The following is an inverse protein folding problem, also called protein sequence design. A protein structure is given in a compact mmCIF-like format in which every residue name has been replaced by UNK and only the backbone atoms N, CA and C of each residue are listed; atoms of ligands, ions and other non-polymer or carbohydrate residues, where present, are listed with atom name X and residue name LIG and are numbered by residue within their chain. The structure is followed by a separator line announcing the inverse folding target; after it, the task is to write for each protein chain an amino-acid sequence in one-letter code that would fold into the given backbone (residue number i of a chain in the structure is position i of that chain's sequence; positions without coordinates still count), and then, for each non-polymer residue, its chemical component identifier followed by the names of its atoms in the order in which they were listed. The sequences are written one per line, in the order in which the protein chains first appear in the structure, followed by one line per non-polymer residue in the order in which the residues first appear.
data_IF_222708142433
#
_entry.id   IF_222708142433
#
_cell.length_a   1.000
_cell.length_b   1.000
_cell.length_c   1.000
_cell.angle_alpha   90.00
_cell.angle_beta   90.00
_cell.angle_gamma   90.00
#
_symmetry.space_group_name_H-M   'P 1'
#
loop_
_entity.id
_entity.type
_entity.pdbx_description
1 polymer ?
#
# COMPACT_ATOMS: atom_id res chain seq x y z
N UNK A 1 22.44 -21.10 -5.40
CA UNK A 1 22.43 -19.37 -4.59
C UNK A 1 21.68 -19.08 -3.26
N UNK A 2 22.23 -18.65 -2.38
CA UNK A 2 21.33 -18.45 -1.07
C UNK A 2 21.60 -17.38 -1.08
N UNK A 3 20.07 -16.64 -0.67
CA UNK A 3 19.65 -15.42 -0.49
C UNK A 3 19.05 -15.38 0.74
N UNK A 4 19.78 -14.27 1.61
CA UNK A 4 19.24 -13.97 3.11
C UNK A 4 18.68 -12.73 2.78
N UNK A 5 17.30 -12.96 3.41
CA UNK A 5 16.19 -11.70 3.27
C UNK A 5 15.82 -11.43 5.11
N UNK A 6 16.43 -10.43 5.54
CA UNK A 6 16.39 -9.70 6.72
C UNK A 6 15.21 -9.13 7.03
N UNK A 7 14.39 -9.06 7.70
CA UNK A 7 12.67 -8.41 7.63
C UNK A 7 12.26 -8.70 6.72
N UNK A 8 11.71 -10.46 6.74
CA UNK A 8 10.88 -10.64 5.38
C UNK A 8 9.56 -10.65 5.32
N UNK A 9 9.36 -10.27 6.58
CA UNK A 9 7.76 -10.26 6.91
C UNK A 9 7.02 -8.67 6.36
N UNK A 10 7.85 -8.01 5.97
CA UNK A 10 7.58 -6.72 5.53
C UNK A 10 7.24 -6.91 3.97
N UNK A 11 6.14 -5.67 3.34
CA UNK A 11 5.43 -6.00 2.32
C UNK A 11 6.30 -6.18 0.88
N UNK A 12 7.72 -5.45 1.06
CA UNK A 12 8.38 -5.03 -0.14
C UNK A 12 9.57 -6.41 0.18
N UNK A 13 9.79 -6.67 1.29
CA UNK A 13 11.09 -7.70 1.45
C UNK A 13 10.43 -9.16 1.44
N UNK A 14 8.96 -9.20 1.66
CA UNK A 14 8.49 -10.56 1.28
C UNK A 14 7.94 -10.98 -0.17
N UNK A 15 7.97 -10.04 -0.77
CA UNK A 15 7.55 -9.48 -2.53
C UNK A 15 8.92 -10.09 -2.94
N UNK A 16 10.28 -9.69 -2.56
CA UNK A 16 11.38 -9.65 -3.15
C UNK A 16 11.57 -11.13 -2.54
N UNK A 17 11.51 -11.98 -1.33
CA UNK A 17 11.81 -13.22 -1.36
C UNK A 17 10.89 -14.19 -1.91
N UNK A 18 9.89 -13.64 -2.59
CA UNK A 18 9.14 -14.56 -4.02
C UNK A 18 9.74 -14.04 -4.83
N UNK A 19 10.53 -13.18 -5.46
CA UNK A 19 10.90 -13.48 -6.47
C UNK A 19 12.01 -13.95 -6.28
N UNK A 20 13.05 -13.76 -5.64
CA UNK A 20 14.18 -14.38 -5.20
C UNK A 20 13.80 -16.08 -5.77
N UNK A 21 12.98 -16.86 -4.55
CA UNK A 21 12.54 -18.13 -5.17
C UNK A 21 12.13 -18.38 -6.91
N UNK A 22 11.47 -17.64 -7.54
CA UNK A 22 11.15 -17.81 -8.67
C UNK A 22 12.54 -17.78 -9.69
N UNK A 23 13.17 -17.45 -9.20
CA UNK A 23 13.72 -16.83 -9.96
C UNK A 23 15.34 -17.92 -9.75
N UNK A 24 15.27 -19.12 -8.92
CA UNK A 24 15.62 -20.54 -8.49
C UNK A 24 16.84 -19.95 -7.62
N UNK A 25 16.28 -18.73 -6.74
CA UNK A 25 17.52 -18.77 -5.74
C UNK A 25 16.79 -19.94 -4.32
N UNK A 26 18.05 -20.14 -3.63
CA UNK A 26 17.59 -21.05 -2.21
C UNK A 26 17.31 -19.75 -1.23
N UNK A 27 16.12 -19.45 -0.87
CA UNK A 27 16.07 -18.11 -0.09
C UNK A 27 15.85 -18.46 1.51
N UNK A 28 16.55 -17.93 2.68
CA UNK A 28 16.67 -17.87 3.62
C UNK A 28 16.03 -16.41 4.58
N UNK A 29 14.49 -16.34 4.93
CA UNK A 29 14.09 -14.99 5.46
C UNK A 29 14.55 -15.04 7.07
N UNK A 30 14.35 -13.95 7.67
CA UNK A 30 14.32 -13.60 8.62
C UNK A 30 13.66 -12.76 9.24
N UNK A 31 12.69 -12.90 10.27
CA UNK A 31 11.52 -11.58 10.96
C UNK A 31 11.20 -12.34 12.87
N UNK A 32 10.97 -11.38 13.13
CA UNK A 32 10.57 -11.22 14.78
C UNK A 32 8.93 -11.54 14.54
N UNK A 33 8.30 -11.47 13.90
CA UNK A 33 7.02 -10.78 13.75
C UNK A 33 6.15 -11.86 12.39
N UNK A 34 5.41 -12.61 12.68
CA UNK A 34 4.95 -12.96 11.73
C UNK A 34 4.23 -12.97 11.69
N UNK A 35 3.04 -11.87 11.09
CA UNK A 35 1.74 -11.20 11.23
C UNK A 35 1.18 -11.50 9.52
N UNK A 36 -0.21 -11.94 9.56
CA UNK A 36 -1.09 -11.47 8.36
C UNK A 36 -0.91 -10.12 7.30
N UNK A 37 -0.79 -9.83 5.99
CA UNK A 37 -1.19 -11.19 5.19
C UNK A 37 0.09 -11.44 4.72
N UNK A 38 1.09 -11.00 5.21
CA UNK A 38 2.54 -11.35 4.32
C UNK A 38 3.20 -12.94 5.28
N UNK A 39 2.47 -13.39 6.52
CA UNK A 39 3.06 -14.85 7.11
C UNK A 39 2.25 -15.84 5.83
N UNK A 40 1.09 -15.23 5.74
CA UNK A 40 0.37 -16.05 4.82
C UNK A 40 0.79 -16.23 3.36
N UNK A 41 1.13 -14.69 2.86
CA UNK A 41 1.78 -15.14 1.65
C UNK A 41 3.36 -15.74 1.54
N UNK A 42 3.82 -15.70 2.63
CA UNK A 42 5.02 -16.66 2.40
C UNK A 42 4.78 -18.01 2.87
N UNK A 43 3.37 -18.42 3.69
CA UNK A 43 3.52 -19.68 3.75
C UNK A 43 3.50 -20.57 2.49
N UNK A 44 4.06 -21.90 2.19
CA UNK A 44 3.47 -22.53 1.33
C UNK A 44 4.37 -21.91 -0.10
N UNK A 45 5.14 -20.87 0.31
CA UNK A 45 6.49 -21.00 -0.50
C UNK A 45 7.79 -21.13 -0.36
N UNK A 46 8.49 -22.01 -1.38
CA UNK A 46 9.92 -22.34 -1.20
C UNK A 46 11.11 -21.22 -0.36
N UNK A 47 10.48 -21.13 0.76
CA UNK A 47 11.58 -20.17 1.91
C UNK A 47 11.84 -20.83 2.76
N UNK A 48 12.62 -20.85 3.55
CA UNK A 48 13.02 -21.20 4.72
C UNK A 48 13.04 -20.02 5.89
N UNK A 49 12.00 -20.16 7.10
CA UNK A 49 11.90 -18.75 7.49
C UNK A 49 12.29 -19.31 8.98
N UNK A 50 13.02 -18.23 9.54
CA UNK A 50 13.83 -17.99 10.93
C UNK A 50 13.16 -17.08 11.66
N UNK A 51 12.20 -17.34 12.93
CA UNK A 51 11.64 -16.08 13.50
C UNK A 51 12.58 -15.45 14.51
N UNK A 52 13.87 -15.40 14.54
CA UNK A 52 14.40 -14.75 15.24
C UNK A 52 15.81 -13.98 13.93
N UNK A 53 16.55 -13.35 14.80
CA UNK A 53 17.81 -12.51 13.94
C UNK A 53 19.08 -13.24 14.85
N UNK A 54 19.22 -14.21 14.01
CA UNK A 54 20.80 -14.65 14.73
C UNK A 54 22.12 -13.78 14.91
N UNK A 55 22.83 -13.83 15.71
CA UNK A 55 24.05 -13.06 15.70
C UNK A 55 25.06 -13.31 14.90
N UNK A 56 25.66 -14.25 13.74
CA UNK A 56 26.29 -14.81 12.90
C UNK A 56 25.18 -15.84 12.50
N UNK A 57 25.76 -15.58 10.87
CA UNK A 57 25.63 -16.45 9.95
C UNK A 57 26.59 -17.28 9.69
N UNK A 58 26.20 -18.35 9.06
CA UNK A 58 28.12 -19.44 8.84
C UNK A 58 28.27 -18.91 7.27
N UNK A 59 29.31 -18.31 6.93
CA UNK A 59 29.81 -17.54 5.46
C UNK A 59 30.01 -18.56 4.82
N UNK A 60 30.05 -19.72 4.69
CA UNK A 60 29.72 -20.87 3.73
C UNK A 60 28.46 -20.71 2.72
N UNK A 61 27.36 -20.45 3.09
CA UNK A 61 26.42 -20.26 2.82
C UNK A 61 25.78 -19.07 2.70
N UNK A 62 26.70 -17.72 2.51
CA UNK A 62 26.01 -16.45 2.64
C UNK A 62 26.43 -15.84 0.96
N UNK A 63 26.11 -16.33 0.11
CA UNK A 63 25.65 -15.24 -1.48
C UNK A 63 25.27 -14.29 -1.50
N UNK A 64 24.36 -13.78 -0.73
CA UNK A 64 23.80 -12.23 -0.62
C UNK A 64 22.82 -12.18 0.44
N UNK A 65 22.74 -10.69 1.14
CA UNK A 65 22.13 -10.60 1.91
C UNK A 65 21.36 -8.96 1.64
N UNK A 66 20.10 -9.56 1.69
CA UNK A 66 18.98 -8.06 1.39
C UNK A 66 18.69 -8.12 2.41
N UNK A 67 18.84 -6.27 3.15
CA UNK A 67 18.22 -5.78 4.44
C UNK A 67 17.33 -5.01 4.50
N UNK A 68 16.52 -5.47 5.10
CA UNK A 68 15.06 -4.48 5.45
C UNK A 68 15.37 -3.06 6.05
N UNK A 69 14.19 -2.38 5.91
CA UNK A 69 14.61 -1.00 6.65
C UNK A 69 14.52 -1.13 8.22
N UNK A 70 13.86 -2.45 9.07
CA UNK A 70 13.69 -2.23 10.14
C UNK A 70 15.09 -2.40 11.22
N UNK A 71 15.84 -3.34 10.12
CA UNK A 71 17.21 -3.44 10.75
C UNK A 71 18.42 -2.13 10.63
N UNK A 72 18.57 -1.72 12.08
CA UNK A 72 19.45 -0.82 12.16
C UNK A 72 21.21 -0.43 12.13
N UNK A 73 22.12 0.19 11.98
CA UNK A 73 23.70 -0.39 12.23
C UNK A 73 24.32 -0.85 13.47
N UNK A 74 22.78 -0.95 14.87
CA UNK A 74 23.44 -1.00 15.80
C UNK A 74 23.56 -2.67 15.78
N UNK A 75 22.15 -3.54 15.41
CA UNK A 75 21.75 -4.42 15.38
C UNK A 75 22.75 -6.01 15.46
N UNK A 76 23.39 -6.93 16.06
CA UNK A 76 24.68 -7.48 16.16
C UNK A 76 24.92 -8.27 15.09
N UNK A 77 23.72 -8.87 14.47
CA UNK A 77 23.99 -9.14 12.86
C UNK A 77 24.52 -8.32 11.95
N UNK A 78 23.85 -6.94 11.57
CA UNK A 78 24.76 -5.99 10.86
C UNK A 78 26.45 -5.93 11.00
N UNK A 79 26.23 -5.50 12.36
CA UNK A 79 27.58 -5.06 13.10
C UNK A 79 28.64 -6.01 12.41
N UNK A 80 28.01 -7.65 12.82
CA UNK A 80 29.20 -9.03 12.40
C UNK A 80 29.02 -8.94 10.84
N UNK A 81 28.11 -8.83 9.98
CA UNK A 81 28.40 -8.66 8.24
C UNK A 81 28.77 -7.15 7.70
N UNK A 82 28.88 -6.46 8.45
CA UNK A 82 30.04 -5.19 7.99
C UNK A 82 31.50 -5.89 8.88
N UNK A 83 31.89 -5.85 9.86
CA UNK A 83 33.09 -6.72 9.72
C UNK A 83 33.62 -7.96 9.15
N UNK A 84 32.41 -8.52 8.25
CA UNK A 84 33.09 -9.71 7.75
C UNK A 84 33.24 -9.18 6.07
N UNK A 85 32.98 -7.92 6.20
CA UNK A 85 32.68 -7.11 4.37
C UNK A 85 31.60 -7.97 3.47
N UNK A 86 30.82 -8.70 3.80
CA UNK A 86 29.71 -9.11 3.20
C UNK A 86 29.15 -7.71 2.79
N UNK A 87 29.03 -8.17 0.87
CA UNK A 87 28.41 -7.86 0.40
C UNK A 87 26.10 -6.98 0.94
N UNK A 88 26.34 -6.14 1.18
CA UNK A 88 24.97 -5.89 1.84
C UNK A 88 24.54 -5.44 0.34
N UNK A 89 23.22 -5.51 -0.13
CA UNK A 89 22.19 -5.55 -0.89
C UNK A 89 20.69 -4.42 -0.14
N UNK A 90 19.99 -3.57 -0.44
CA UNK A 90 18.78 -3.41 -0.27
C UNK A 90 17.85 -3.80 -1.10
N UNK A 91 16.75 -4.05 -0.84
CA UNK A 91 15.73 -4.35 -1.78
C UNK A 91 15.50 -3.66 -2.97
N UNK A 92 15.37 -2.30 -2.99
CA UNK A 92 15.29 -1.75 -4.61
C UNK A 92 16.56 -2.17 -5.33
N UNK A 93 18.24 -2.00 -4.71
CA UNK A 93 19.19 -2.02 -5.15
C UNK A 93 19.26 -3.53 -6.23
N UNK A 94 18.65 -4.70 -4.77
CA UNK A 94 18.66 -5.96 -5.41
C UNK A 94 17.83 -6.20 -6.81
N UNK A 95 16.69 -5.14 -7.00
CA UNK A 95 15.57 -5.66 -7.72
C UNK A 95 16.29 -5.46 -8.98
N UNK A 96 16.86 -4.29 -9.09
CA UNK A 96 17.00 -3.26 -9.81
C UNK A 96 18.36 -4.17 -10.84
N UNK A 97 19.13 -4.33 -9.99
CA UNK A 97 20.15 -5.56 -10.57
C UNK A 97 19.68 -7.15 -11.22
N UNK A 98 18.84 -7.62 -10.81
CA UNK A 98 18.32 -8.98 -10.54
C UNK A 98 17.41 -8.66 -11.52
N UNK A 99 16.34 -8.31 -11.07
CA UNK A 99 14.92 -8.19 -11.59
C UNK A 99 14.43 -7.14 -12.87
N UNK A 100 15.19 -5.80 -12.92
CA UNK A 100 14.29 -4.82 -13.35
C UNK A 100 15.42 -3.94 -14.61
N UNK A 101 16.49 -4.70 -14.78
CA UNK A 101 17.43 -4.25 -15.76
C UNK A 101 17.42 -4.73 -17.31
N UNK A 102 16.41 -5.37 -17.75
CA UNK A 102 16.00 -5.75 -18.89
C UNK A 102 14.56 -5.88 -19.05
N UNK A 103 13.69 -4.96 -17.95
CA UNK A 103 12.09 -4.77 -17.96
C UNK A 103 11.82 -3.59 -18.65
N UNK A 104 10.61 -3.34 -18.81
CA UNK A 104 10.24 -1.75 -18.96
C UNK A 104 9.71 -1.77 -18.22
N UNK A 105 9.69 -0.67 -16.95
CA UNK A 105 9.56 -0.85 -15.72
C UNK A 105 8.53 0.42 -15.71
N UNK A 106 7.31 -0.12 -15.17
CA UNK A 106 6.10 1.13 -14.99
C UNK A 106 5.96 1.21 -13.34
N UNK A 107 6.64 2.24 -13.15
CA UNK A 107 6.23 2.49 -11.53
C UNK A 107 5.51 3.63 -11.10
N UNK A 108 4.74 2.96 -10.22
CA UNK A 108 3.74 3.85 -9.80
C UNK A 108 4.18 4.34 -8.26
N UNK A 109 4.04 5.71 -8.21
CA UNK A 109 4.32 7.02 -6.91
C UNK A 109 3.32 7.45 -6.51
N UNK A 110 3.86 8.49 -5.52
CA UNK A 110 3.13 9.61 -4.98
C UNK A 110 2.45 8.93 -3.23
N UNK A 111 1.51 10.24 -2.19
CA UNK A 111 1.39 9.62 -1.17
C UNK A 111 0.34 8.32 -1.06
N UNK A 112 -0.79 8.31 -1.93
CA UNK A 112 -1.60 7.73 -1.59
C UNK A 112 -2.31 7.17 -3.58
N UNK A 113 -2.84 5.73 -3.42
CA UNK A 113 -2.89 4.88 -4.15
C UNK A 113 -2.23 4.25 -4.99
N UNK A 114 -1.25 4.39 -4.70
CA UNK A 114 0.11 3.61 -5.28
C UNK A 114 -0.32 1.46 -5.73
N UNK A 115 -0.76 1.23 -4.60
CA UNK A 115 -0.90 0.01 -4.15
C UNK A 115 -2.51 -0.40 -5.09
N UNK A 116 -2.81 0.20 -5.24
CA UNK A 116 -4.05 0.37 -6.22
C UNK A 116 -4.15 0.51 -7.67
N UNK A 117 -3.37 1.04 -7.66
CA UNK A 117 -2.88 1.88 -9.44
C UNK A 117 -2.03 0.61 -10.01
N UNK A 118 -1.06 0.28 -8.86
CA UNK A 118 0.10 -1.25 -9.47
C UNK A 118 -1.07 -2.41 -9.56
N UNK A 119 -1.61 -2.25 -8.68
CA UNK A 119 -2.72 -3.67 -8.69
C UNK A 119 -3.55 -3.75 -10.24
N UNK A 120 -3.94 -2.38 -10.50
CA UNK A 120 -4.82 -2.31 -11.37
C UNK A 120 -4.00 -2.60 -12.47
N UNK A 121 -3.08 -1.59 -12.87
CA UNK A 121 -2.35 -1.95 -14.10
C UNK A 121 -1.32 -3.91 -14.20
N UNK A 122 -1.02 -4.37 -13.01
CA UNK A 122 -0.74 -5.48 -13.15
C UNK A 122 -1.71 -6.25 -13.67
N UNK A 123 -3.44 -6.08 -13.49
CA UNK A 123 -4.15 -6.85 -13.35
C UNK A 123 -5.00 -6.65 -15.10
N UNK A 124 -4.95 -5.67 -15.08
CA UNK A 124 -5.07 -5.00 -16.95
C UNK A 124 -4.29 -5.87 -18.00
N UNK A 125 -3.01 -5.87 -17.71
CA UNK A 125 -1.89 -6.12 -18.24
C UNK A 125 -1.92 -7.58 -18.19
N UNK A 126 -2.00 -8.45 -17.38
CA UNK A 126 -2.54 -9.73 -17.40
C UNK A 126 -3.75 -10.12 -17.77
N UNK A 127 -4.82 -9.79 -17.52
CA UNK A 127 -6.16 -10.08 -18.54
C UNK A 127 -5.79 -9.62 -20.35
N UNK A 128 -4.92 -9.02 -20.54
CA UNK A 128 -4.39 -8.50 -21.97
C UNK A 128 -3.46 -9.35 -22.31
N UNK A 129 -3.46 -10.10 -21.68
CA UNK A 129 -2.71 -11.83 -21.94
C UNK A 129 -1.08 -11.16 -22.14
N UNK A 130 -0.18 -9.75 -21.69
CA UNK A 130 0.99 -9.51 -21.69
C UNK A 130 2.09 -10.32 -20.60
N UNK A 131 1.58 -11.04 -19.61
CA UNK A 131 2.67 -11.31 -18.34
C UNK A 131 3.21 -10.72 -17.87
N UNK A 132 2.58 -9.95 -17.24
CA UNK A 132 3.51 -9.04 -16.30
C UNK A 132 4.18 -9.53 -15.27
N UNK A 133 5.40 -8.29 -14.93
CA UNK A 133 5.90 -8.95 -13.66
C UNK A 133 5.47 -7.54 -12.64
N UNK A 134 5.25 -8.16 -11.77
CA UNK A 134 4.90 -7.28 -10.73
C UNK A 134 5.18 -7.28 -8.98
N UNK A 135 5.01 -5.98 -8.51
CA UNK A 135 5.21 -5.97 -7.17
C UNK A 135 4.45 -5.25 -6.46
N UNK A 136 4.13 -5.04 -5.32
CA UNK A 136 2.63 -4.56 -5.18
C UNK A 136 2.91 -4.39 -3.23
N UNK A 137 2.33 -3.28 -3.27
CA UNK A 137 2.74 -3.32 -1.33
C UNK A 137 1.75 -3.60 -0.39
N UNK A 138 1.11 -4.50 -1.32
CA UNK A 138 -0.06 -5.57 -0.53
C UNK A 138 -0.30 -6.45 -1.27
N UNK A 139 -1.33 -7.21 -1.20
CA UNK A 139 -1.62 -8.79 -1.96
C UNK A 139 -2.78 -8.21 -2.27
N UNK A 140 -2.83 -9.43 -3.64
CA UNK A 140 -4.36 -9.47 -4.43
C UNK A 140 -4.28 -10.61 -4.64
N UNK A 141 -5.39 -10.93 -4.56
CA UNK A 141 -5.81 -12.55 -4.68
C UNK A 141 -5.89 -13.20 -6.20
N UNK A 142 -6.19 -12.16 -6.93
CA UNK A 142 -6.35 -11.94 -8.01
C UNK A 142 -5.65 -12.24 -8.92
N UNK A 143 -4.34 -11.76 -8.96
CA UNK A 143 -2.67 -12.01 -9.15
C UNK A 143 -2.10 -13.09 -8.29
N UNK A 144 -2.82 -13.57 -7.71
CA UNK A 144 -2.20 -14.69 -6.73
C UNK A 144 -1.36 -14.59 -5.76
N UNK A 145 -1.00 -13.07 -5.25
CA UNK A 145 0.42 -13.00 -4.12
C UNK A 145 0.34 -11.32 -4.20
N UNK A 146 1.62 -11.27 -4.09
CA UNK A 146 1.77 -9.65 -3.91
C UNK A 146 3.27 -9.47 -5.09
N UNK A 147 4.04 -10.07 -5.43
CA UNK A 147 4.85 -10.22 -6.46
C UNK A 147 4.73 -11.56 -7.93
N UNK A 148 5.09 -10.95 -8.96
CA UNK A 148 5.75 -12.46 -9.96
C UNK A 148 6.50 -11.48 -10.89
N UNK A 149 7.39 -12.91 -11.02
CA UNK A 149 8.28 -12.47 -12.06
C UNK A 149 8.08 -12.22 -13.25
N UNK A 150 6.43 -12.48 -13.90
CA UNK A 150 6.35 -12.38 -15.14
C UNK A 150 7.16 -13.40 -16.45
N UNK A 151 6.63 -13.07 -17.38
CA UNK A 151 7.46 -13.47 -18.72
C UNK A 151 7.24 -12.57 -19.88
N UNK A 152 6.48 -11.78 -19.96
CA UNK A 152 6.03 -10.41 -20.54
C UNK A 152 7.37 -9.50 -20.52
N UNK A 153 7.27 -8.22 -21.15
CA UNK A 153 8.56 -7.64 -21.15
C UNK A 153 8.48 -6.47 -19.78
N UNK A 154 7.09 -5.98 -19.45
CA UNK A 154 6.49 -4.81 -18.82
C UNK A 154 6.81 -5.76 -17.44
N UNK A 155 7.17 -4.31 -16.43
CA UNK A 155 7.44 -4.97 -14.83
C UNK A 155 6.60 -3.73 -14.00
N UNK A 156 5.91 -4.09 -13.28
CA UNK A 156 5.07 -3.02 -12.85
C UNK A 156 5.23 -2.96 -11.38
N UNK A 157 5.41 -1.96 -10.48
CA UNK A 157 6.23 -2.05 -9.52
C UNK A 157 5.64 -0.89 -8.58
N UNK A 158 5.20 -0.60 -7.71
CA UNK A 158 5.06 -0.05 -6.31
C UNK A 158 6.13 0.87 -6.15
N UNK A 159 6.06 2.13 -5.80
CA UNK A 159 7.68 2.79 -6.01
C UNK A 159 7.43 3.76 -5.05
N UNK A 160 7.91 3.97 -3.90
CA UNK A 160 7.86 4.46 -2.33
C UNK A 160 8.75 5.51 -2.33
N UNK A 161 8.43 6.72 -1.60
CA UNK A 161 9.25 8.00 -1.14
C UNK A 161 9.95 7.42 -0.44
N UNK A 162 9.82 5.97 0.60
CA UNK A 162 10.96 6.05 1.37
C UNK A 162 12.09 5.64 1.37
N UNK A 163 13.06 6.11 2.55
CA UNK A 163 14.24 5.68 2.06
C UNK A 163 14.40 3.83 2.26
N UNK A 164 15.67 3.20 1.38
CA UNK A 164 15.65 2.16 1.14
C UNK A 164 16.24 0.97 1.96
N UNK A 165 17.22 1.69 2.87
CA UNK A 165 17.84 0.68 3.57
C UNK A 165 18.95 1.74 4.80
N UNK A 166 18.88 1.16 5.98
CA UNK A 166 19.93 1.81 7.09
C UNK A 166 20.87 2.84 6.35
N UNK A 167 21.54 2.42 5.95
CA UNK A 167 23.13 1.95 4.50
C UNK A 167 23.00 3.14 3.08
N UNK A 168 21.22 3.17 2.88
CA UNK A 168 20.97 3.85 1.63
C UNK A 168 19.83 4.62 1.99
N UNK A 169 20.24 6.21 2.35
CA UNK A 169 18.98 6.73 2.83
C UNK A 169 17.99 7.22 1.33
N UNK A 170 18.57 7.28 0.10
CA UNK A 170 17.73 7.35 -1.08
C UNK A 170 16.11 6.76 -1.08
N UNK A 171 15.72 7.87 -1.68
CA UNK A 171 13.99 6.91 -2.03
C UNK A 171 14.36 5.49 -2.58
N UNK A 172 13.11 4.50 -2.25
CA UNK A 172 13.05 3.39 -3.04
C UNK A 172 13.46 3.75 -4.27
N UNK A 173 12.30 4.57 -5.05
CA UNK A 173 11.93 4.98 -6.47
C UNK A 173 12.99 4.91 -7.09
N UNK A 174 14.27 5.74 -6.57
CA UNK A 174 15.46 6.09 -6.71
C UNK A 174 16.25 4.49 -8.39
N UNK A 175 15.97 3.65 -7.51
CA UNK A 175 16.42 2.48 -8.00
C UNK A 175 16.15 2.11 -9.30
N UNK A 176 14.90 1.96 -9.64
CA UNK A 176 13.83 1.20 -10.45
C UNK A 176 14.21 1.86 -12.02
N UNK A 177 14.68 3.19 -12.06
CA UNK A 177 14.74 3.33 -13.43
C UNK A 177 13.42 3.19 -14.61
N UNK A 178 12.52 3.91 -14.13
CA UNK A 178 11.05 3.65 -15.16
C UNK A 178 11.11 4.45 -16.31
N UNK A 179 10.55 3.15 -17.20
CA UNK A 179 10.22 3.95 -18.85
C UNK A 179 8.55 4.46 -18.28
N UNK A 180 8.15 4.43 -17.57
CA UNK A 180 7.18 5.49 -17.91
C UNK A 180 6.86 5.27 -15.88
N UNK A 181 6.66 6.33 -15.71
CA UNK A 181 6.22 7.05 -14.38
C UNK A 181 4.84 7.60 -14.26
N UNK A 182 3.89 6.87 -13.19
CA UNK A 182 3.17 7.21 -12.13
C UNK A 182 3.17 8.15 -11.70
N UNK A 183 2.76 9.52 -11.16
CA UNK A 183 2.54 10.02 -9.88
C UNK A 183 1.47 10.22 -9.37
N UNK A 184 0.73 10.06 -8.75
CA UNK A 184 -0.89 9.78 -8.39
C UNK A 184 -1.12 10.96 -7.51
N UNK A 185 -0.24 11.38 -6.70
CA UNK A 185 -0.52 12.64 -5.91
C UNK A 185 1.09 13.30 -5.12
N UNK A 186 1.26 14.63 -4.42
CA UNK A 186 2.34 14.35 -3.45
C UNK A 186 1.78 15.43 -2.65
N UNK A 187 1.62 15.13 -1.14
CA UNK A 187 1.29 14.79 0.13
C UNK A 187 2.19 14.97 1.27
N UNK A 188 2.52 15.66 2.43
CA UNK A 188 3.32 15.82 3.33
C UNK A 188 2.55 14.22 4.44
N UNK A 189 4.12 13.52 4.08
CA UNK A 189 4.21 12.30 4.92
C UNK A 189 5.25 12.29 5.10
N UNK A 190 5.40 10.97 5.88
CA UNK A 190 6.91 10.24 6.85
C UNK A 190 7.87 11.54 7.13
N UNK A 191 7.43 12.17 8.01
CA UNK A 191 8.03 13.07 9.11
C UNK A 191 9.00 12.92 9.88
N UNK A 192 9.19 11.30 9.65
CA UNK A 192 10.64 10.76 10.46
C UNK A 192 11.60 10.98 9.33
N UNK A 193 11.36 10.92 8.20
CA UNK A 193 12.58 11.38 7.44
C UNK A 193 12.03 12.43 6.53
N UNK A 194 11.56 13.47 6.70
CA UNK A 194 11.32 14.24 5.52
C UNK A 194 11.01 15.41 6.69
N UNK A 195 11.42 16.86 6.41
CA UNK A 195 10.67 17.95 7.44
C UNK A 195 9.89 18.53 6.85
N UNK A 196 9.92 18.57 5.45
CA UNK A 196 9.04 19.66 4.69
C UNK A 196 8.44 18.94 3.36
N UNK A 197 7.42 19.23 3.08
CA UNK A 197 7.36 18.77 1.17
C UNK A 197 8.48 19.58 0.25
N UNK A 198 8.52 20.10 0.31
CA UNK A 198 9.86 20.83 -0.26
C UNK A 198 10.67 19.24 -0.57
N UNK A 199 11.48 18.76 0.74
CA UNK A 199 12.00 18.03 0.86
C UNK A 199 11.30 16.21 0.14
N UNK A 200 10.28 16.62 0.03
CA UNK A 200 9.27 15.54 -1.01
C UNK A 200 9.73 15.89 -2.60
N UNK A 201 8.72 16.70 -2.89
CA UNK A 201 9.32 18.17 -3.92
C UNK A 201 10.90 17.09 -4.58
N UNK A 202 11.98 17.77 -3.68
CA UNK A 202 13.11 17.59 -4.42
C UNK A 202 13.75 16.25 -4.71
N UNK A 203 13.15 15.05 -3.91
CA UNK A 203 13.40 13.67 -4.20
C UNK A 203 12.27 13.36 -5.62
N UNK A 204 11.16 13.33 -5.86
CA UNK A 204 10.73 13.52 -7.53
C UNK A 204 11.53 14.16 -8.32
N UNK A 205 12.33 15.52 -8.02
CA UNK A 205 13.37 16.26 -9.33
C UNK A 205 14.10 14.79 -9.64
N UNK A 206 14.38 14.82 -8.47
CA UNK A 206 16.05 13.68 -8.57
C UNK A 206 15.25 11.85 -9.50
N UNK A 207 14.10 11.76 -9.02
CA UNK A 207 13.63 10.54 -10.45
C UNK A 207 13.34 10.95 -11.02
N UNK A 208 12.67 12.13 -11.72
CA UNK A 208 12.80 12.79 -13.01
C UNK A 208 14.30 12.81 -14.02
N UNK A 209 15.33 12.89 -13.14
CA UNK A 209 16.23 12.66 -13.89
C UNK A 209 17.06 11.88 -14.31
N UNK A 210 16.42 10.66 -13.58
CA UNK A 210 16.35 9.28 -14.26
C UNK A 210 15.93 8.79 -15.13
N UNK A 211 15.01 9.08 -15.96
CA UNK A 211 13.66 9.02 -16.82
C UNK A 211 14.68 9.08 -18.21
N UNK A 212 14.91 8.03 -18.58
CA UNK A 212 15.04 7.95 -20.63
C UNK A 212 13.95 9.04 -21.59
N UNK A 213 14.93 9.66 -22.17
CA UNK A 213 13.86 10.54 -23.06
C UNK A 213 13.01 9.57 -23.84
N UNK A 214 12.02 10.32 -23.93
CA UNK A 214 10.58 9.80 -24.36
C UNK A 214 9.93 8.59 -23.25
N UNK A 215 10.40 8.76 -22.30
CA UNK A 215 9.41 8.16 -20.85
C UNK A 215 8.21 8.78 -20.83
N UNK A 216 7.06 8.15 -20.68
CA UNK A 216 5.58 8.74 -20.03
C UNK A 216 6.00 9.27 -18.45
N UNK A 217 5.60 9.96 -18.39
CA UNK A 217 4.68 10.40 -17.05
C UNK A 217 3.09 10.91 -17.28
N UNK A 218 2.63 9.89 -16.14
CA UNK A 218 1.29 10.22 -15.79
C UNK A 218 0.79 10.68 -14.50
N UNK A 219 0.59 11.89 -14.55
CA UNK A 219 0.11 12.36 -13.35
C UNK A 219 -1.34 13.18 -12.51
N UNK A 220 -1.50 13.42 -11.63
CA UNK A 220 -2.95 14.27 -11.40
C UNK A 220 -1.83 15.76 -11.57
N UNK A 221 -2.39 16.54 -10.95
CA UNK A 221 -1.96 17.94 -10.09
C UNK A 221 -0.73 18.04 -9.32
N UNK A 222 0.86 17.81 -10.25
CA UNK A 222 1.70 18.54 -9.10
C UNK A 222 2.33 19.46 -9.38
N UNK A 223 3.31 20.29 -8.77
CA UNK A 223 4.04 21.28 -8.88
C UNK A 223 4.68 22.02 -9.79
N UNK A 224 4.57 23.40 -10.25
CA UNK A 224 4.95 23.64 -11.62
C UNK A 224 6.31 23.60 -11.95
N UNK A 225 7.39 23.34 -10.55
CA UNK A 225 8.81 23.27 -10.92
C UNK A 225 9.28 21.37 -11.52
N UNK A 226 7.46 20.55 -11.27
CA UNK A 226 8.21 19.32 -12.06
C UNK A 226 7.45 19.05 -13.62
N UNK A 227 6.20 19.93 -13.62
CA UNK A 227 5.88 20.00 -14.59
C UNK A 227 6.63 20.48 -15.75
N UNK A 228 7.77 22.05 -14.90
CA UNK A 228 8.76 22.08 -16.06
C UNK A 228 9.70 21.34 -16.30
N UNK A 229 10.56 20.81 -14.75
CA UNK A 229 10.82 19.31 -15.59
C UNK A 229 10.91 18.59 -16.67
N UNK A 230 9.45 18.04 -16.38
CA UNK A 230 8.88 16.67 -17.41
C UNK A 230 9.52 17.62 -18.43
N UNK A 231 8.97 18.96 -19.27
CA UNK A 231 8.99 19.28 -20.46
C UNK A 231 10.03 19.55 -20.63
N UNK A 232 11.00 20.01 -20.10
CA UNK A 232 12.88 20.03 -20.24
C UNK A 232 13.07 19.16 -20.42
N UNK A 233 13.04 17.56 -20.20
CA UNK A 233 13.51 16.72 -20.50
C UNK A 233 13.30 15.91 -20.97
N UNK A 234 11.78 16.54 -22.15
CA UNK A 234 11.38 16.38 -23.40
C UNK A 234 10.60 14.58 -23.03
N UNK A 235 10.16 14.33 -21.69
CA UNK A 235 9.41 13.41 -21.40
C UNK A 235 7.48 13.99 -21.84
N UNK A 236 7.14 12.81 -22.06
CA UNK A 236 5.49 12.13 -22.65
C UNK A 236 5.08 12.84 -21.13
N UNK A 237 4.17 14.13 -21.09
CA UNK A 237 3.12 14.16 -20.17
C UNK A 237 1.28 13.92 -20.40
N UNK A 238 0.97 12.89 -19.37
CA UNK A 238 -0.06 12.87 -19.64
C UNK A 238 -0.64 13.07 -18.30
N UNK A 239 -1.46 13.91 -18.10
CA UNK A 239 -1.99 14.62 -16.99
C UNK A 239 -3.34 14.80 -16.74
N UNK A 240 -3.97 13.76 -15.48
CA UNK A 240 -5.61 12.99 -15.36
C UNK A 240 -5.94 14.13 -14.00
N UNK A 241 -7.50 13.90 -14.01
CA UNK A 241 -8.14 14.11 -12.85
C UNK A 241 -8.17 15.36 -12.53
N UNK A 242 -8.17 15.65 -11.30
CA UNK A 242 -8.58 17.01 -10.60
C UNK A 242 -9.35 18.21 -11.77
N UNK A 243 -8.90 19.72 -11.52
CA UNK A 243 -9.62 20.35 -12.04
C UNK A 243 -9.09 20.65 -13.35
N UNK A 244 -7.52 20.39 -13.70
CA UNK A 244 -6.75 20.94 -14.55
C UNK A 244 -6.20 19.75 -15.02
N UNK A 245 -6.41 18.52 -15.32
CA UNK A 245 -6.56 17.16 -15.85
C UNK A 245 -6.67 17.53 -17.21
N UNK A 246 -5.76 17.34 -18.31
CA UNK A 246 -6.40 16.96 -19.73
C UNK A 246 -7.27 15.72 -19.86
N UNK A 247 -6.97 14.48 -19.23
CA UNK A 247 -7.74 13.22 -18.79
C UNK A 247 -8.65 13.40 -18.05
N UNK A 248 -10.06 13.55 -17.98
CA UNK A 248 -11.67 12.64 -16.96
C UNK A 248 -11.64 11.55 -17.03
N UNK A 249 -12.43 11.22 -15.87
CA UNK A 249 -13.08 10.13 -15.83
C UNK A 249 -14.28 9.48 -16.91
N UNK A 250 -14.66 10.71 -17.84
CA UNK A 250 -15.71 10.38 -18.38
C UNK A 250 -14.67 9.62 -19.43
N UNK A 251 -13.47 9.17 -19.85
CA UNK A 251 -12.50 8.08 -20.50
C UNK A 251 -12.83 6.48 -20.13
N UNK A 252 -13.38 6.71 -18.84
CA UNK A 252 -14.11 5.26 -17.84
C UNK A 252 -15.58 5.21 -18.31
N UNK A 253 -15.89 6.07 -18.85
CA UNK A 253 -18.24 5.59 -18.86
C UNK A 253 -18.60 4.63 -19.29
N UNK A 254 -19.00 3.77 -18.48
CA UNK A 254 -19.61 2.73 -18.87
C UNK A 254 -18.73 1.92 -17.88
N UNK A 255 -17.88 1.94 -17.30
CA UNK A 255 -17.12 1.23 -16.61
C UNK A 255 -17.13 1.34 -14.80
N UNK A 256 -18.19 0.01 -14.52
CA UNK A 256 -18.63 -0.42 -13.09
C UNK A 256 -17.17 -0.73 -12.22
N UNK A 257 -16.57 0.22 -12.00
CA UNK A 257 -15.61 -0.74 -10.75
C UNK A 257 -16.23 -1.42 -9.38
N UNK A 258 -15.59 -2.33 -9.24
CA UNK A 258 -15.79 -3.60 -8.25
C UNK A 258 -15.53 -2.52 -6.29
N UNK A 259 -14.56 -1.45 -6.70
CA UNK A 259 -13.91 -1.00 -5.60
C UNK A 259 -15.03 0.65 -5.75
N UNK A 260 -15.40 1.18 -4.95
CA UNK A 260 -16.64 1.97 -4.81
C UNK A 260 -15.61 3.43 -4.62
N UNK A 261 -15.99 4.46 -4.60
CA UNK A 261 -15.32 5.85 -4.54
C UNK A 261 -14.66 6.76 -5.81
N UNK A 262 -14.95 7.81 -5.42
CA UNK A 262 -13.90 8.91 -6.70
C UNK A 262 -13.13 8.67 -7.31
N UNK A 263 -12.11 8.21 -5.82
CA UNK A 263 -10.85 8.31 -6.13
C UNK A 263 -10.11 7.16 -6.34
N UNK A 264 -11.26 6.07 -6.29
CA UNK A 264 -10.68 4.52 -7.20
C UNK A 264 -11.48 5.20 -8.79
N UNK A 265 -12.03 5.97 -9.12
CA UNK A 265 -12.35 6.11 -10.59
C UNK A 265 -10.94 7.01 -11.06
N UNK A 266 -10.58 7.78 -10.57
CA UNK A 266 -8.77 7.85 -10.14
C UNK A 266 -7.87 7.88 -10.33
N UNK A 267 -7.85 6.24 -9.58
CA UNK A 267 -6.71 5.56 -9.64
C UNK A 267 -6.60 4.39 -11.00
N UNK A 268 -8.18 4.30 -11.48
CA UNK A 268 -8.04 3.30 -12.65
C UNK A 268 -8.38 4.49 -14.26
N UNK A 269 -8.69 5.62 -13.60
CA UNK A 269 -7.84 6.71 -15.13
C UNK A 269 -6.84 6.27 -15.04
N UNK A 270 -5.85 6.76 -13.91
CA UNK A 270 -4.02 6.07 -14.25
C UNK A 270 -3.80 5.46 -14.49
N UNK A 271 -3.98 4.07 -14.44
CA UNK A 271 -4.48 2.56 -14.71
C UNK A 271 -4.59 2.58 -16.40
N UNK A 272 -5.57 2.88 -16.81
CA UNK A 272 -6.28 3.16 -18.10
C UNK A 272 -5.08 3.77 -18.99
N UNK A 273 -4.41 5.13 -18.57
CA UNK A 273 -4.18 5.48 -19.34
C UNK A 273 -2.49 4.96 -19.33
N UNK A 274 -2.16 4.26 -18.67
CA UNK A 274 -0.73 3.60 -18.27
C UNK A 274 -0.86 2.53 -19.25
N UNK A 275 -2.01 1.80 -19.19
CA UNK A 275 -2.08 0.56 -20.57
C UNK A 275 -2.13 1.02 -21.66
N UNK A 276 -2.68 1.99 -21.94
CA UNK A 276 -3.69 2.61 -23.55
C UNK A 276 -2.14 3.53 -23.74
N UNK A 277 -1.45 3.83 -23.02
CA UNK A 277 -0.10 4.85 -23.72
C UNK A 277 0.93 3.30 -24.13
N UNK A 278 0.71 1.85 -23.95
CA UNK A 278 1.85 0.36 -24.50
C UNK A 278 1.22 0.07 -25.58
N UNK A 279 -0.69 0.76 -25.63
CA UNK A 279 -1.31 0.12 -27.20
C UNK A 279 -1.93 -0.97 -26.96
N UNK A 280 -2.53 -1.55 -25.50
CA UNK A 280 -3.66 -2.09 -25.60
C UNK A 280 -5.12 -1.56 -25.89
N UNK A 281 -5.82 -2.31 -26.46
CA UNK A 281 -7.12 -1.96 -27.06
C UNK A 281 -7.89 -1.62 -25.89
N UNK A 282 -8.58 -0.09 -26.11
CA UNK A 282 -9.36 0.17 -25.09
C UNK A 282 -10.64 -0.23 -24.40
N UNK A 283 -11.11 -1.39 -25.53
CA UNK A 283 -12.43 -2.74 -25.05
C UNK A 283 -12.33 -3.25 -24.14
N UNK A 284 -10.24 -3.90 -23.93
CA UNK A 284 -9.62 -4.41 -23.16
C UNK A 284 -9.54 -4.28 -22.12
N UNK A 285 -9.15 -3.10 -22.22
CA UNK A 285 -8.90 -2.41 -21.22
C UNK A 285 -9.98 -1.82 -19.88
N UNK A 286 -10.94 -1.31 -20.59
CA UNK A 286 -12.28 -1.43 -19.66
C UNK A 286 -12.69 -2.49 -19.51
N UNK A 287 -12.82 -3.70 -19.92
CA UNK A 287 -13.52 -4.90 -19.39
C UNK A 287 -12.74 -5.33 -18.35
N UNK A 288 -11.06 -5.15 -18.25
CA UNK A 288 -10.39 -5.65 -17.50
C UNK A 288 -10.37 -4.94 -16.31
N UNK A 289 -10.29 -3.79 -16.04
CA UNK A 289 -10.56 -2.48 -15.16
C UNK A 289 -12.11 -3.35 -14.56
N UNK A 290 -13.28 -3.14 -15.09
CA UNK A 290 -14.62 -3.43 -14.46
C UNK A 290 -14.14 -5.33 -13.74
N UNK A 291 -13.52 -6.46 -13.88
CA UNK A 291 -13.52 -7.37 -13.40
C UNK A 291 -12.55 -7.45 -12.14
N UNK A 292 -11.68 -5.79 -11.98
CA UNK A 292 -10.36 -5.49 -11.08
C UNK A 292 -11.17 -5.90 -9.58
N UNK A 293 -10.12 -6.42 -8.65
CA UNK A 293 -10.98 -6.29 -7.04
C UNK A 293 -10.34 -5.62 -6.33
N UNK A 294 -9.08 -4.91 -7.21
CA UNK A 294 -8.06 -4.36 -6.23
C UNK A 294 -7.13 -5.61 -5.25
N UNK A 295 -6.31 -4.52 -4.91
CA UNK A 295 -5.80 -5.52 -3.30
C UNK A 295 -6.19 -5.57 -2.50
N UNK A 296 -6.03 -6.43 -1.50
CA UNK A 296 -6.71 -6.92 -0.35
C UNK A 296 -6.76 -5.11 0.70
N UNK A 297 -7.57 -5.78 1.88
CA UNK A 297 -7.47 -4.02 2.87
C UNK A 297 -7.64 -2.82 1.81
N UNK A 298 -8.26 -2.89 0.78
CA UNK A 298 -8.79 -1.73 0.29
C UNK A 298 -10.22 -1.73 -0.07
N UNK A 299 -11.14 -1.28 0.92
CA UNK A 299 -12.74 -1.42 1.01
C UNK A 299 -13.11 -2.75 1.16
N UNK A 300 -11.90 -3.40 1.41
CA UNK A 300 -12.58 -5.28 1.27
C UNK A 300 -13.59 -4.99 2.16
N UNK A 301 -14.62 -6.28 1.89
CA UNK A 301 -16.05 -6.38 2.47
C UNK A 301 -15.62 -7.54 3.50
N UNK A 302 -15.80 -7.76 4.89
CA UNK A 302 -15.28 -8.60 5.77
C UNK A 302 -16.90 -9.38 6.34
N UNK A 303 -17.85 -9.15 6.32
CA UNK A 303 -19.01 -9.35 6.56
C UNK A 303 -19.81 -8.06 5.37
N UNK A 304 -21.39 -8.97 5.23
CA UNK A 304 -22.34 -8.23 4.37
C UNK A 304 -23.84 -9.10 4.98
N UNK A 305 -24.69 -8.53 5.70
CA UNK A 305 -25.63 -9.61 5.78
C UNK A 305 -26.88 -8.56 6.47
N UNK A 306 -28.27 -8.37 5.96
CA UNK A 306 -29.09 -7.99 6.47
C UNK A 306 -29.29 -6.13 6.84
N UNK A 307 -28.34 -5.27 5.47
CA UNK A 307 -28.14 -4.26 5.95
C UNK A 307 -26.86 -3.86 6.12
N UNK A 308 -25.97 -4.36 7.23
CA UNK A 308 -24.57 -4.36 8.13
C UNK A 308 -24.24 -4.90 7.22
N UNK A 309 -22.86 -3.95 6.23
CA UNK A 309 -21.85 -4.16 5.59
C UNK A 309 -20.35 -3.53 6.29
N UNK A 310 -19.74 -4.40 7.19
CA UNK A 310 -18.27 -3.87 7.18
C UNK A 310 -17.06 -4.06 6.35
N UNK A 311 -16.21 -3.41 6.81
CA UNK A 311 -15.38 -3.13 5.53
C UNK A 311 -14.00 -3.31 6.29
N UNK A 312 -12.70 -3.70 5.47
CA UNK A 312 -11.21 -3.47 6.24
C UNK A 312 -10.79 -2.57 4.87
N UNK A 313 -10.07 -1.10 5.57
CA UNK A 313 -9.48 -0.70 5.27
C UNK A 313 -7.85 -0.03 5.29
N UNK A 314 -6.93 -0.15 4.84
CA UNK A 314 -5.88 0.30 5.04
C UNK A 314 -5.62 1.84 4.96
N UNK A 315 -6.94 2.27 4.55
CA UNK A 315 -6.35 4.17 4.62
C UNK A 315 -6.20 4.53 6.41
N UNK A 316 -5.31 5.27 6.61
CA UNK A 316 -4.55 5.65 7.63
C UNK A 316 -4.50 7.55 7.88
N UNK A 317 -3.93 7.86 6.86
CA UNK A 317 -3.68 9.27 6.43
C UNK A 317 -5.12 10.23 6.04
N UNK A 318 -5.09 11.23 7.26
CA UNK A 318 -6.38 11.69 6.86
C UNK A 318 -6.80 12.07 5.53
N UNK A 319 -6.42 12.41 4.49
CA UNK A 319 -6.73 12.59 3.15
C UNK A 319 -7.80 11.38 2.69
N UNK A 320 -6.86 9.88 2.77
CA UNK A 320 -7.26 8.78 2.65
C UNK A 320 -8.90 8.58 3.43
N UNK A 321 -8.46 8.58 4.47
CA UNK A 321 -9.47 8.65 5.76
C UNK A 321 -10.72 9.57 5.23
N UNK A 322 -10.50 10.56 4.64
CA UNK A 322 -11.66 11.41 4.23
C UNK A 322 -12.70 10.85 3.00
N UNK A 323 -11.96 10.46 2.40
CA UNK A 323 -12.07 10.19 0.82
C UNK A 323 -12.94 8.52 1.09
N UNK A 324 -12.50 7.95 2.07
CA UNK A 324 -13.61 6.77 2.36
C UNK A 324 -14.96 7.41 3.00
N UNK A 325 -14.57 7.82 3.98
CA UNK A 325 -15.64 8.60 4.56
C UNK A 325 -16.81 9.09 4.02
N UNK A 326 -16.17 10.21 2.77
CA UNK A 326 -16.90 10.60 1.41
C UNK A 326 -17.69 9.16 0.74
N UNK A 327 -17.01 7.94 0.79
CA UNK A 327 -17.59 7.55 -0.11
C UNK A 327 -18.61 6.43 0.55
N UNK A 328 -18.97 6.61 1.25
CA UNK A 328 -19.98 5.30 2.68
C UNK A 328 -20.73 6.34 3.26
N UNK A 329 -20.78 7.47 3.29
CA UNK A 329 -21.58 8.20 3.94
C UNK A 329 -22.86 8.66 3.85
N UNK A 330 -22.76 8.14 1.99
CA UNK A 330 -24.14 8.50 1.51
C UNK A 330 -25.33 7.19 1.50
N UNK A 331 -24.50 5.97 1.96
CA UNK A 331 -25.13 4.58 2.09
C UNK A 331 -25.87 4.23 3.19
N UNK A 332 -25.90 5.24 3.97
CA UNK A 332 -26.64 4.62 5.19
C UNK A 332 -25.97 5.15 6.68
N UNK A 333 -25.77 4.64 7.65
CA UNK A 333 -25.52 4.90 8.78
C UNK A 333 -24.08 4.54 8.75
N UNK A 334 -23.28 5.13 9.29
CA UNK A 334 -21.64 5.20 8.65
C UNK A 334 -20.89 4.88 10.71
N UNK A 335 -20.50 3.79 10.95
CA UNK A 335 -19.61 3.37 11.93
C UNK A 335 -18.07 3.37 11.41
N UNK A 336 -17.00 4.59 12.18
CA UNK A 336 -15.39 4.18 11.93
C UNK A 336 -14.94 3.85 13.20
N UNK A 337 -14.16 3.17 12.93
CA UNK A 337 -13.09 2.76 13.47
C UNK A 337 -11.52 3.29 12.97
N UNK A 338 -10.62 4.21 13.50
CA UNK A 338 -9.20 4.71 13.45
C UNK A 338 -8.40 3.96 14.32
N UNK A 339 -7.49 4.00 13.59
CA UNK A 339 -6.50 3.29 14.40
C UNK A 339 -4.64 4.47 13.72
N UNK A 340 -4.55 4.85 14.75
CA UNK A 340 -4.21 6.07 14.09
C UNK A 340 -2.26 5.30 14.19
N UNK A 341 -1.88 4.05 13.61
CA UNK A 341 -0.87 3.52 13.88
C UNK A 341 0.42 3.73 13.33
N UNK A 342 0.73 4.54 12.14
CA UNK A 342 2.56 5.21 12.08
C UNK A 342 2.37 6.10 12.73
N UNK A 343 3.90 6.28 12.49
CA UNK A 343 4.77 7.44 13.56
C UNK A 343 4.50 8.67 13.34
N UNK A 344 3.53 9.55 12.05
CA UNK A 344 3.12 10.83 11.89
C UNK A 344 1.98 10.64 12.88
N UNK A 345 1.20 9.35 12.82
CA UNK A 345 -0.26 9.93 13.82
C UNK A 345 -0.11 9.71 14.83
N UNK A 346 1.01 8.70 15.33
CA UNK A 346 0.77 8.68 16.79
C UNK A 346 1.63 10.00 16.86
N UNK A 347 2.25 10.99 16.73
CA UNK A 347 3.13 12.43 17.08
C UNK A 347 1.98 12.91 17.41
N UNK A 348 0.44 12.84 16.90
CA UNK A 348 -0.33 13.81 16.72
C UNK A 348 -0.45 14.98 16.15
N UNK A 349 0.47 15.06 15.00
CA UNK A 349 0.54 16.19 13.71
C UNK A 349 -0.55 16.39 13.09
N UNK A 350 -1.74 15.41 13.12
CA UNK A 350 -2.76 15.60 12.20
C UNK A 350 -4.58 15.50 13.16
N UNK A 351 -4.13 15.26 14.19
CA UNK A 351 -5.55 15.38 14.78
C UNK A 351 -6.25 16.30 15.06
N UNK A 352 -6.25 17.67 14.52
CA UNK A 352 -7.34 18.00 14.28
C UNK A 352 -7.70 17.80 13.01
N UNK A 353 -7.10 17.34 12.21
CA UNK A 353 -7.80 16.92 10.51
C UNK A 353 -9.09 15.79 10.63
N UNK A 354 -8.09 14.82 11.67
CA UNK A 354 -8.77 13.24 11.96
C UNK A 354 -10.17 13.57 12.57
N UNK A 355 -9.63 14.33 13.60
CA UNK A 355 -11.14 15.01 14.21
C UNK A 355 -12.75 15.39 13.55
N UNK A 356 -11.96 16.35 12.73
CA UNK A 356 -12.83 17.14 11.88
C UNK A 356 -13.89 15.69 10.79
N UNK A 357 -13.08 15.23 10.59
CA UNK A 357 -13.49 13.83 9.29
C UNK A 357 -14.47 12.87 10.24
N UNK A 358 -13.80 12.56 11.36
CA UNK A 358 -14.63 11.53 12.52
C UNK A 358 -15.94 12.33 12.68
N UNK A 359 -16.04 13.15 12.72
CA UNK A 359 -17.48 14.48 13.61
C UNK A 359 -18.62 14.34 12.27
N UNK A 360 -18.11 14.16 11.22
CA UNK A 360 -19.33 13.52 10.48
C UNK A 360 -19.36 12.25 10.18
N UNK A 361 -18.99 11.06 10.87
CA UNK A 361 -19.73 9.80 11.32
C UNK A 361 -21.16 9.42 12.29
N UNK A 362 -21.90 8.77 12.16
CA UNK A 362 -22.85 7.99 13.32
C UNK A 362 -22.08 8.08 14.11
N UNK A 363 -20.91 7.25 14.38
CA UNK A 363 -19.94 6.54 15.46
C UNK A 363 -18.73 6.20 15.06
N UNK A 364 -17.84 7.09 16.04
CA UNK A 364 -16.45 6.96 15.35
C UNK A 364 -15.72 6.38 16.66
N UNK A 365 -14.79 5.76 16.84
CA UNK A 365 -13.90 4.92 17.44
C UNK A 365 -12.72 4.95 17.60
N UNK A 366 -11.67 5.25 18.31
CA UNK A 366 -9.94 5.23 18.04
C UNK A 366 -9.60 4.16 18.83
N UNK A 367 -8.75 3.45 18.12
CA UNK A 367 -7.91 2.52 19.03
C UNK A 367 -6.62 3.42 19.45
N UNK A 368 -6.09 3.26 20.56
CA UNK A 368 -5.30 4.09 20.93
C UNK A 368 -3.80 3.13 20.83
N UNK A 369 -2.81 3.89 20.54
CA UNK A 369 -1.49 2.90 20.34
C UNK A 369 -0.79 2.81 21.61
N UNK A 370 -0.06 1.74 21.72
CA UNK A 370 0.63 2.01 23.12
C UNK A 370 1.34 3.22 23.42
N UNK A 371 1.82 3.63 22.37
CA UNK A 371 2.56 4.67 22.94
C UNK A 371 2.37 6.19 21.46
N UNK A 372 1.79 7.20 22.32
CA UNK A 372 1.27 8.00 21.32
C UNK A 372 1.55 9.61 22.08
N UNK A 373 1.29 10.94 21.29
CA UNK A 373 1.22 12.08 22.27
C UNK A 373 -0.12 12.43 21.08
N UNK A 374 -1.61 11.53 21.12
CA UNK A 374 -2.24 12.46 20.79
C UNK A 374 -3.40 13.09 21.39
N UNK A 375 -3.26 13.87 21.25
CA UNK A 375 -4.43 15.37 21.79
C UNK A 375 -6.20 14.64 22.45
N UNK A 376 -5.57 13.58 24.01
CA UNK A 376 -7.24 12.98 23.69
C UNK A 376 -7.85 13.73 24.51
N UNK A 377 -7.98 14.78 24.86
CA UNK A 377 -9.12 15.55 25.53
C UNK A 377 -9.95 16.30 24.10
N UNK A 378 -9.16 16.54 22.94
CA UNK A 378 -9.68 17.20 22.11
C UNK A 378 -10.51 16.40 21.36
N UNK A 379 -10.74 14.45 21.24
CA UNK A 379 -11.11 13.38 20.49
C UNK A 379 -12.21 13.28 21.98
N UNK A 380 -12.13 13.32 23.12
CA UNK A 380 -13.31 13.44 23.52
C UNK A 380 -14.41 15.07 24.28
N UNK A 381 -14.03 15.65 23.79
CA UNK A 381 -14.87 16.81 23.39
C UNK A 381 -15.42 16.83 22.49
N UNK A 382 -15.22 16.06 21.15
CA UNK A 382 -15.42 16.11 19.77
C UNK A 382 -16.56 14.78 20.12
N UNK A 383 -16.85 13.99 20.73
CA UNK A 383 -17.36 12.80 21.19
C UNK A 383 -17.00 11.71 20.79
N UNK A 384 -15.65 11.77 20.29
CA UNK A 384 -15.32 10.42 19.69
C UNK A 384 -14.48 9.13 20.75
N UNK A 385 -14.99 8.13 20.60
CA UNK A 385 -14.83 7.09 21.46
C UNK A 385 -13.26 6.53 21.77
N UNK A 386 -12.88 6.71 22.91
CA UNK A 386 -11.24 6.17 22.68
C UNK A 386 -11.13 4.49 23.60
N UNK A 387 -10.75 3.58 22.72
CA UNK A 387 -10.46 2.41 23.43
C UNK A 387 -9.39 2.02 23.03
N UNK A 388 -8.57 1.16 23.98
CA UNK A 388 -7.42 0.61 24.57
C UNK A 388 -6.07 -0.34 23.73
N UNK A 389 -7.99 -1.21 23.36
CA UNK A 389 -7.94 -2.81 22.91
C UNK A 389 -8.90 -2.52 22.23
N UNK A 390 -8.61 -3.95 21.45
CA UNK A 390 -9.52 -4.08 20.30
C UNK A 390 -10.31 -5.03 20.33
N UNK A 391 -11.10 -5.44 21.45
CA UNK A 391 -11.82 -6.18 21.90
C UNK A 391 -12.89 -5.24 22.44
N UNK A 392 -12.06 -4.18 22.96
CA UNK A 392 -12.98 -2.98 23.25
C UNK A 392 -14.11 -1.81 22.17
N UNK A 393 -12.64 -1.99 21.19
CA UNK A 393 -13.35 -1.47 20.15
C UNK A 393 -14.51 -2.85 19.45
N UNK A 394 -14.33 -3.75 19.65
CA UNK A 394 -15.53 -4.67 18.85
C UNK A 394 -16.83 -4.20 20.10
N UNK A 395 -16.73 -3.94 21.02
CA UNK A 395 -17.90 -4.34 21.65
C UNK A 395 -18.65 -2.96 21.54
N UNK A 396 -17.87 -1.90 21.29
CA UNK A 396 -18.88 -0.24 21.46
C UNK A 396 -19.38 -1.05 19.77
N UNK A 397 -18.80 -1.23 18.48
CA UNK A 397 -19.80 -1.51 17.57
C UNK A 397 -20.55 -2.39 17.62
N UNK A 398 -20.82 -3.51 17.85
CA UNK A 398 -22.17 -4.12 18.31
C UNK A 398 -22.86 -3.65 18.87
N UNK A 399 -22.60 -2.74 20.21
CA UNK A 399 -23.53 -2.24 21.03
C UNK A 399 -24.12 -0.72 20.18
N UNK A 400 -23.58 -0.36 19.10
CA UNK A 400 -24.57 0.57 18.43
C UNK A 400 -24.78 0.28 17.14
N UNK A 401 -24.57 -1.00 16.28
CA UNK A 401 -24.57 -1.55 15.31
C UNK A 401 -26.32 -1.82 15.13
N UNK A 402 -26.95 -1.03 14.03
CA UNK A 402 -28.23 -1.09 13.66
C UNK A 402 -28.28 -1.49 12.37
N UNK A 403 -30.01 -1.83 11.66
CA UNK A 403 -30.07 -1.70 10.11
C UNK A 403 -29.64 -0.82 9.23
N UNK A 404 -29.07 -1.22 8.39
CA UNK A 404 -28.56 -0.48 7.45
C UNK A 404 -27.26 0.18 7.96
N UNK A 405 -26.07 -0.46 8.33
CA UNK A 405 -24.97 0.23 9.23
C UNK A 405 -24.17 0.11 8.20
N UNK A 406 -23.28 0.74 7.45
CA UNK A 406 -22.01 0.70 7.21
C UNK A 406 -20.58 0.71 7.83
N UNK A 407 -20.02 -0.22 8.33
CA UNK A 407 -18.69 -0.35 9.48
C UNK A 407 -17.66 -0.24 8.71
N UNK A 408 -16.64 0.99 8.85
CA UNK A 408 -15.43 1.04 7.92
C UNK A 408 -14.05 0.70 9.43
N UNK A 409 -13.19 -0.23 9.02
CA UNK A 409 -11.83 -0.11 10.38
C UNK A 409 -10.85 0.40 9.17
N UNK A 410 -10.61 1.47 9.37
CA UNK A 410 -9.26 1.42 8.92
C UNK A 410 -7.81 2.21 9.23
N UNK A 411 -6.82 1.66 9.26
CA UNK A 411 -5.63 0.85 10.24
C UNK A 411 -4.53 0.68 9.44
N UNK A 412 -3.57 0.87 9.22
CA UNK A 412 -2.05 0.25 8.47
C UNK A 412 -1.74 -0.74 9.23
N UNK A 413 -2.30 -1.47 10.18
CA UNK A 413 -2.15 -2.94 10.70
C UNK A 413 -3.00 -3.47 10.40
N UNK A 414 -3.36 -4.76 10.41
CA UNK A 414 -4.18 -6.14 10.52
C UNK A 414 -4.76 -6.19 11.95
N UNK A 415 -6.19 -5.32 12.03
CA UNK A 415 -6.90 -5.68 13.64
C UNK A 415 -7.46 -7.38 13.74
N UNK A 416 -6.37 -8.19 13.88
CA UNK A 416 -7.47 -9.30 14.08
C UNK A 416 -8.05 -10.18 15.17
N UNK A 417 -8.20 -9.45 16.43
CA UNK A 417 -9.07 -9.19 17.66
C UNK A 417 -9.85 -9.04 17.41
N UNK A 418 -9.79 -7.41 16.77
CA UNK A 418 -10.96 -6.96 16.68
C UNK A 418 -11.97 -7.57 15.51
N UNK A 419 -11.39 -8.19 14.22
CA UNK A 419 -12.03 -8.56 13.40
C UNK A 419 -12.64 -9.97 13.65
N UNK A 420 -12.43 -10.68 14.44
CA UNK A 420 -12.58 -12.00 15.12
C UNK A 420 -13.43 -11.77 16.05
N UNK A 421 -13.89 -11.01 17.38
CA UNK A 421 -14.19 -10.49 17.87
C UNK A 421 -16.01 -9.64 17.55
N UNK A 422 -15.79 -8.92 16.12
CA UNK A 422 -16.96 -8.19 15.68
C UNK A 422 -17.86 -9.36 14.97
N UNK A 423 -16.70 -10.08 14.21
CA UNK A 423 -17.62 -11.11 13.38
C UNK A 423 -18.46 -12.03 13.90
N UNK A 424 -17.81 -12.64 14.95
CA UNK A 424 -18.25 -13.51 15.89
C UNK A 424 -19.65 -12.69 16.58
N UNK A 425 -19.59 -11.61 16.72
CA UNK A 425 -20.66 -10.58 17.68
C UNK A 425 -22.27 -10.75 16.81
N UNK A 426 -21.72 -10.12 15.43
CA UNK A 426 -22.77 -9.84 14.26
C UNK A 426 -23.17 -11.01 13.89
N UNK A 427 -22.54 -12.71 13.73
CA UNK A 427 -23.42 -13.70 13.66
C UNK A 427 -23.80 -14.07 14.58
N UNK A 428 -23.68 -13.98 15.98
CA UNK A 428 -24.58 -13.96 16.93
C UNK A 428 -25.90 -13.57 17.20
N UNK A 429 -25.69 -12.26 16.67
CA UNK A 429 -27.12 -11.10 16.21
C UNK A 429 -28.15 -12.10 15.41
N UNK A 430 -27.75 -12.48 14.25
CA UNK A 430 -28.47 -13.13 13.15
C UNK A 430 -29.37 -14.24 14.03
N UNK A 431 -28.41 -15.15 14.88
CA UNK A 431 -28.86 -16.38 15.05
C UNK A 431 -30.33 -15.68 16.27
N UNK A 432 -30.25 -14.72 17.07
CA UNK A 432 -31.12 -14.48 17.90
C UNK A 432 -32.24 -13.70 17.24
N UNK A 433 -32.40 -12.92 16.01
CA UNK A 433 -33.06 -12.34 15.25
C UNK A 433 -34.37 -13.31 14.90
N UNK A 434 -33.55 -14.96 13.90
CA UNK A 434 -34.52 -15.89 13.33
C UNK A 434 -35.17 -16.82 14.60
N UNK A 435 -34.96 -16.41 15.92
CA UNK A 435 -35.54 -17.50 16.90
C UNK A 435 -36.35 -16.65 17.68
N UNK A 436 -36.89 -15.16 17.31
CA UNK A 436 -37.43 -14.36 17.98
C UNK A 436 -38.80 -14.05 16.07
N UNK A 437 -38.50 -14.60 15.88
CA UNK A 437 -39.37 -15.00 13.96
C UNK A 437 -39.80 -16.23 14.24
#
# INVERSE_FOLDING_TARGET
MTVHVLGVCGTLMGGVACLAVEKGYDVIGYDVSFIPPMSTVLEGKNITIISEYPNIIELKNLDMVIVGNQLRRGHPLIQWLIKKRVKLYSAPEWLLEFVLRDRKVIAVTGSHGKTTITTMISWVLEQCGQQPGYLIGGVSSQLGGCSALGKGPYFVIEADEYDSAFFDKRPKFIHYWPTMLIISNIEYDHADIYPDISSIITQFGYLLRLLPSQSSVISTNITSGLEDMIESFGLEHLQYGGNCGKYGTNLLNNVVLKMPGKFNQENALAAYLAVKAIGIDEKDIKKALSLCKGPARRQMVKYQNQGVVAYDDFAHHPSELLQVVKTFQPKGRLMVLYNPATYTQRQGLMDDKVIDILNKVDKSVILLPKKHNLHLEAYRKAGIILCEDERACALVFLNHVEDDTQIIVTSAYYLEIFWTNLLHGLKAMEVSLKISD
#
